data_IF_986115967732
#
_entry.id   IF_986115967732
#
_cell.length_a   1.000
_cell.length_b   1.000
_cell.length_c   1.000
_cell.angle_alpha   90.00
_cell.angle_beta   90.00
_cell.angle_gamma   90.00
#
_symmetry.space_group_name_H-M   'P 1'
#
loop_
_entity.id
_entity.type
_entity.pdbx_description
1 polymer ?
#
# COMPACT_ATOMS: atom_id res chain seq x y z
N UNK A 1 -6.50 10.15 -5.37
CA UNK A 1 -5.70 9.48 -6.05
C UNK A 1 -6.13 8.53 -4.75
N UNK A 2 -6.42 7.12 -5.08
CA UNK A 2 -6.54 6.01 -4.45
C UNK A 2 -5.30 4.87 -4.81
N UNK A 3 -5.21 4.04 -3.58
CA UNK A 3 -4.44 3.05 -3.87
C UNK A 3 -4.83 1.72 -3.83
N UNK A 4 -4.94 0.51 -4.55
CA UNK A 4 -5.93 -0.30 -4.45
C UNK A 4 -4.94 -1.64 -4.18
N UNK A 5 -5.19 -2.57 -3.27
CA UNK A 5 -4.26 -3.61 -3.61
C UNK A 5 -5.10 -4.56 -4.04
N UNK A 6 -4.18 -5.32 -4.79
CA UNK A 6 -4.60 -7.19 -5.49
C UNK A 6 -4.68 -7.63 -4.77
N UNK A 7 -5.66 -8.97 -4.25
CA UNK A 7 -5.16 -9.99 -2.89
C UNK A 7 -4.33 -11.19 -4.18
N UNK A 8 -4.79 -10.92 -4.83
CA UNK A 8 -4.30 -12.29 -5.91
C UNK A 8 -2.41 -12.23 -5.69
N UNK A 9 -2.48 -11.00 -5.80
CA UNK A 9 -0.70 -11.15 -6.25
C UNK A 9 -0.17 -10.69 -5.11
N UNK A 10 -0.96 -10.09 -3.87
CA UNK A 10 -0.46 -9.70 -2.52
C UNK A 10 -0.14 -11.08 -1.29
N UNK A 11 1.44 -11.52 -1.17
CA UNK A 11 1.61 -12.30 -0.05
C UNK A 11 1.78 -12.02 1.18
N UNK A 12 1.09 -11.00 1.48
CA UNK A 12 1.40 -10.71 3.01
C UNK A 12 2.59 -10.31 3.41
N UNK A 13 3.09 -10.22 2.88
CA UNK A 13 4.45 -9.85 3.15
C UNK A 13 4.68 -8.32 4.47
N UNK A 14 3.43 -7.76 4.68
CA UNK A 14 4.09 -6.34 5.61
C UNK A 14 4.48 -5.56 5.04
N UNK A 15 5.07 -5.31 3.76
CA UNK A 15 6.40 -4.37 3.64
C UNK A 15 6.30 -2.94 3.50
N UNK A 16 4.50 -3.12 2.65
CA UNK A 16 3.95 -1.41 2.72
C UNK A 16 3.43 -1.06 4.07
N UNK A 17 3.39 -1.62 5.25
CA UNK A 17 3.47 -1.17 6.32
C UNK A 17 4.44 -0.49 7.01
N UNK A 18 5.34 -1.42 6.51
CA UNK A 18 6.91 -0.46 6.96
C UNK A 18 7.55 0.35 6.55
N UNK A 19 7.06 -0.03 5.21
CA UNK A 19 7.99 1.35 3.99
C UNK A 19 6.59 3.06 4.68
N UNK A 20 5.35 2.99 5.16
CA UNK A 20 4.40 3.85 5.05
C UNK A 20 5.28 4.68 6.30
N UNK A 21 5.55 6.08 5.59
CA UNK A 21 6.15 6.86 6.86
C UNK A 21 4.93 7.85 7.69
N UNK A 22 3.78 7.74 7.37
CA UNK A 22 2.56 8.02 8.22
C UNK A 22 1.86 6.41 9.34
N UNK A 23 2.55 5.50 8.72
CA UNK A 23 2.16 4.20 9.98
C UNK A 23 0.68 3.44 9.59
N UNK A 24 0.79 3.70 8.38
CA UNK A 24 -0.51 3.30 8.15
C UNK A 24 -0.45 1.82 7.64
N UNK A 25 -1.64 1.42 8.17
CA UNK A 25 -1.69 -0.76 8.20
C UNK A 25 -2.07 -0.78 6.33
N UNK A 26 -1.24 -0.49 5.56
CA UNK A 26 -1.39 -0.38 3.92
C UNK A 26 -2.04 -2.24 3.72
N UNK A 27 -1.61 -2.87 4.80
CA UNK A 27 -1.85 -4.72 4.61
C UNK A 27 -3.21 -4.80 5.13
N UNK A 28 -3.75 -3.93 6.04
CA UNK A 28 -5.27 -4.49 6.28
C UNK A 28 -6.08 -3.25 5.54
N UNK A 29 -5.85 -2.84 4.58
CA UNK A 29 -6.90 -1.92 3.67
C UNK A 29 -6.31 -2.41 2.66
N UNK A 30 -7.92 -2.98 1.91
CA UNK A 30 -8.26 -2.77 0.03
C UNK A 30 -7.99 -1.82 -0.43
N UNK A 31 -8.23 -0.85 0.02
CA UNK A 31 -7.98 0.51 -0.85
C UNK A 31 -7.37 1.47 0.31
N UNK A 32 -6.31 2.25 0.25
CA UNK A 32 -5.60 3.23 0.98
C UNK A 32 -6.45 4.21 0.40
N UNK A 33 -7.26 4.58 1.12
CA UNK A 33 -7.55 6.22 1.67
C UNK A 33 -7.85 6.59 2.55
N UNK A 34 -6.87 7.17 3.56
CA UNK A 34 -7.04 7.75 4.75
C UNK A 34 -6.31 9.35 4.03
N UNK A 35 -6.70 10.05 5.03
CA UNK A 35 -6.39 11.95 5.14
C UNK A 35 -5.29 11.82 5.54
N UNK A 36 -4.53 10.74 6.41
CA UNK A 36 -2.99 11.07 6.47
C UNK A 36 -2.35 10.45 5.50
N UNK A 37 -2.45 9.74 3.74
CA UNK A 37 -1.83 8.99 3.47
C UNK A 37 -1.27 10.21 2.46
N UNK A 38 0.14 10.76 2.73
CA UNK A 38 0.62 12.05 2.14
C UNK A 38 0.68 11.96 0.26
N UNK A 39 0.16 10.41 -0.21
CA UNK A 39 0.37 9.63 -1.63
C UNK A 39 1.78 9.91 -1.69
N UNK A 40 3.05 9.29 -1.06
CA UNK A 40 4.44 10.02 -1.08
C UNK A 40 4.76 8.19 -2.36
N UNK A 41 3.90 7.26 -2.03
CA UNK A 41 4.17 6.32 -3.42
C UNK A 41 5.11 5.08 -2.99
N UNK A 42 5.76 4.94 -1.55
CA UNK A 42 6.73 4.12 -1.61
C UNK A 42 6.32 2.93 -1.26
N UNK A 43 4.81 2.63 -0.79
CA UNK A 43 4.62 1.32 -0.50
C UNK A 43 4.18 0.26 -2.01
N UNK A 44 4.41 1.45 -3.03
CA UNK A 44 3.87 0.73 -4.23
C UNK A 44 5.11 0.65 -4.69
N UNK A 45 6.56 1.51 -4.81
CA UNK A 45 7.78 1.20 -5.00
C UNK A 45 8.52 0.02 -4.95
N UNK A 46 8.21 -0.27 -3.31
CA UNK A 46 8.73 -1.23 -2.65
C UNK A 46 7.54 -2.41 -2.55
N UNK A 47 6.96 -2.58 -3.18
CA UNK A 47 6.35 -3.73 -2.97
C UNK A 47 6.86 -5.11 -3.44
N UNK A 48 7.34 -5.75 -3.51
CA UNK A 48 8.15 -6.97 -4.13
C UNK A 48 6.89 -7.98 -5.54
N UNK A 49 5.53 -7.94 -5.68
CA UNK A 49 4.98 -8.62 -5.92
C UNK A 49 4.21 -7.68 -6.51
N UNK A 50 3.99 -6.26 -6.75
CA UNK A 50 4.01 -4.74 -7.38
C UNK A 50 2.02 -4.82 -7.26
N UNK A 51 2.04 -5.72 -5.98
CA UNK A 51 0.22 -6.16 -5.76
C UNK A 51 -0.63 -4.56 -5.54
N UNK A 52 -0.30 -3.58 -5.76
CA UNK A 52 -0.40 -1.93 -5.30
C UNK A 52 -1.03 -1.19 -6.32
N UNK A 53 -1.76 -0.89 -6.79
CA UNK A 53 -1.85 -0.29 -8.27
C UNK A 53 -2.72 1.36 -7.58
N UNK A 54 -2.33 2.37 -8.63
CA UNK A 54 -2.50 3.83 -8.28
C UNK A 54 -3.69 4.24 -9.28
N UNK A 55 -4.86 4.09 -8.48
CA UNK A 55 -5.78 4.77 -9.33
C UNK A 55 -6.66 6.28 -8.63
#
# INVERSE_FOLDING_TARGET
RKIRRDHSLCNSCGVCDRVCPMWIDVSKKDVVRDTACISCMKCVQKCPVDALKVE
#
